data_IF_670785794015
#
_entry.id   IF_670785794015
#
_cell.length_a   1.000
_cell.length_b   1.000
_cell.length_c   1.000
_cell.angle_alpha   90.00
_cell.angle_beta   90.00
_cell.angle_gamma   90.00
#
_symmetry.space_group_name_H-M   'P 1'
#
loop_
_entity.id
_entity.type
_entity.pdbx_description
1 polymer ?
#
# COMPACT_ATOMS: atom_id res chain seq x y z
N UNK A 1 -28.30 -0.58 -9.98
CA UNK A 1 -27.16 0.09 -10.59
C UNK A 1 -26.58 1.46 -10.17
N UNK A 2 -26.55 2.21 -9.82
CA UNK A 2 -26.45 3.13 -8.40
C UNK A 2 -24.83 2.84 -8.08
N UNK A 3 -24.28 1.94 -7.21
CA UNK A 3 -23.34 1.57 -6.64
C UNK A 3 -22.06 1.45 -7.18
N UNK A 4 -21.90 1.03 -8.58
CA UNK A 4 -20.73 0.38 -9.37
C UNK A 4 -20.28 2.06 -9.69
N UNK A 5 -20.43 2.69 -10.34
CA UNK A 5 -20.20 4.03 -11.23
C UNK A 5 -19.55 4.01 -9.95
N UNK A 6 -19.23 4.89 -8.62
CA UNK A 6 -18.16 5.19 -7.53
C UNK A 6 -16.79 4.19 -7.52
N UNK A 7 -17.18 2.53 -7.26
CA UNK A 7 -16.16 1.88 -7.51
C UNK A 7 -15.14 1.57 -8.68
N UNK A 8 -15.97 1.87 -9.99
CA UNK A 8 -15.62 2.21 -11.52
C UNK A 8 -14.22 3.72 -10.94
N UNK A 9 -15.24 4.35 -10.82
CA UNK A 9 -13.89 5.56 -10.56
C UNK A 9 -13.21 5.83 -10.11
N UNK A 10 -12.82 5.00 -8.91
CA UNK A 10 -12.11 4.10 -8.23
C UNK A 10 -11.39 3.75 -8.70
N UNK A 11 -11.21 2.79 -9.01
CA UNK A 11 -10.39 1.71 -10.11
C UNK A 11 -9.64 2.47 -10.94
N UNK A 12 -10.65 2.99 -11.97
CA UNK A 12 -9.80 4.20 -12.94
C UNK A 12 -8.74 5.04 -12.56
N UNK A 13 -9.37 5.92 -11.36
CA UNK A 13 -8.44 7.12 -10.78
C UNK A 13 -6.83 6.23 -10.27
N UNK A 14 -7.27 4.95 -9.15
CA UNK A 14 -6.14 4.42 -8.73
C UNK A 14 -5.18 4.00 -10.18
N UNK A 15 -5.54 3.45 -11.25
CA UNK A 15 -4.88 2.78 -12.44
C UNK A 15 -4.02 4.38 -12.76
N UNK A 16 -4.81 5.49 -12.91
CA UNK A 16 -4.54 6.53 -13.53
C UNK A 16 -3.42 7.30 -12.64
N UNK A 17 -3.41 7.37 -11.39
CA UNK A 17 -2.55 7.89 -10.64
C UNK A 17 -1.54 6.75 -9.92
N UNK A 18 -1.68 5.79 -10.25
CA UNK A 18 -0.57 4.66 -10.04
C UNK A 18 1.02 4.91 -11.15
N UNK A 19 -0.05 4.80 -12.47
CA UNK A 19 1.03 4.82 -13.63
C UNK A 19 1.86 6.01 -13.97
N UNK A 20 0.50 7.19 -13.14
CA UNK A 20 1.63 8.34 -13.39
C UNK A 20 2.83 8.86 -11.86
N UNK A 21 2.16 8.03 -10.80
CA UNK A 21 3.43 8.24 -10.03
C UNK A 21 4.85 6.96 -9.95
N UNK A 22 4.21 6.34 -10.85
CA UNK A 22 5.34 5.49 -11.57
C UNK A 22 6.27 5.60 -12.17
N UNK A 23 5.39 6.53 -13.65
CA UNK A 23 6.26 6.95 -14.42
C UNK A 23 6.75 7.58 -14.17
N UNK A 24 6.57 8.91 -13.66
CA UNK A 24 7.21 10.19 -13.33
C UNK A 24 8.00 9.64 -12.13
N UNK A 25 8.23 8.94 -11.74
CA UNK A 25 9.01 8.61 -10.53
C UNK A 25 9.81 7.87 -11.20
N UNK A 26 9.61 7.28 -12.23
CA UNK A 26 10.81 6.13 -12.62
C UNK A 26 11.60 7.62 -13.53
N UNK A 27 11.11 8.43 -14.33
CA UNK A 27 11.83 9.62 -15.03
C UNK A 27 12.72 10.55 -13.97
N UNK A 28 12.08 11.26 -13.14
CA UNK A 28 12.37 11.82 -12.16
C UNK A 28 13.13 11.57 -11.61
N UNK A 29 13.05 10.53 -10.79
CA UNK A 29 13.68 10.21 -9.37
C UNK A 29 14.69 8.78 -9.73
N UNK A 30 14.93 8.47 -10.81
CA UNK A 30 15.58 7.36 -11.66
C UNK A 30 17.40 8.61 -12.11
N UNK A 31 16.39 10.01 -12.83
CA UNK A 31 17.54 10.89 -13.03
C UNK A 31 18.36 11.32 -12.09
N UNK A 32 17.88 11.89 -10.45
CA UNK A 32 18.65 12.20 -9.39
C UNK A 32 19.21 11.16 -8.63
N UNK A 33 18.60 9.88 -8.50
CA UNK A 33 19.93 8.83 -8.37
C UNK A 33 20.49 8.48 -8.78
N UNK A 34 20.75 8.41 -10.54
CA UNK A 34 21.41 8.30 -10.93
C UNK A 34 22.53 9.57 -10.86
N UNK A 35 22.17 10.78 -10.79
CA UNK A 35 22.91 12.36 -10.19
C UNK A 35 24.22 12.09 -9.10
N UNK A 36 23.67 11.33 -8.08
CA UNK A 36 23.77 11.06 -6.42
C UNK A 36 24.57 9.64 -6.89
N UNK A 37 24.76 9.04 -7.99
CA UNK A 37 25.37 7.76 -8.03
C UNK A 37 24.66 6.81 -7.23
N UNK A 38 23.62 6.75 -7.51
CA UNK A 38 22.94 5.43 -6.69
C UNK A 38 22.14 4.77 -7.71
N UNK A 39 22.56 3.73 -8.73
CA UNK A 39 22.15 3.00 -9.65
C UNK A 39 21.30 1.83 -9.67
N UNK A 40 20.45 1.87 -10.06
CA UNK A 40 19.43 0.23 -9.94
C UNK A 40 18.64 0.11 -8.78
N UNK A 41 18.26 1.49 -8.12
CA UNK A 41 17.43 1.81 -6.58
C UNK A 41 16.10 1.38 -7.64
N UNK A 42 15.46 0.81 -6.81
CA UNK A 42 13.80 0.00 -6.48
C UNK A 42 12.74 1.00 -6.03
N UNK A 43 13.61 2.29 -5.59
CA UNK A 43 12.88 3.48 -5.06
C UNK A 43 11.40 4.11 -5.98
N UNK A 44 11.96 4.26 -7.31
CA UNK A 44 10.75 4.51 -8.28
C UNK A 44 9.57 3.64 -8.60
N UNK A 45 10.02 2.47 -8.25
CA UNK A 45 8.86 1.66 -8.55
C UNK A 45 8.13 1.52 -7.31
N UNK A 46 8.78 1.88 -6.09
CA UNK A 46 7.76 1.96 -4.81
C UNK A 46 6.67 3.38 -4.62
N UNK A 47 7.41 4.11 -5.25
CA UNK A 47 6.23 5.44 -5.65
C UNK A 47 4.69 4.99 -6.50
N UNK A 48 4.94 4.16 -7.39
CA UNK A 48 3.82 3.28 -7.96
C UNK A 48 2.84 2.82 -6.63
N UNK A 49 3.32 2.40 -5.48
CA UNK A 49 2.87 1.32 -4.92
C UNK A 49 2.00 2.04 -4.19
N UNK A 50 1.97 3.81 -4.06
CA UNK A 50 1.06 5.14 -3.21
C UNK A 50 -0.34 5.51 -4.15
N UNK A 51 -0.09 4.99 -5.00
CA UNK A 51 -0.98 5.48 -6.11
C UNK A 51 -2.73 4.65 -5.68
N UNK A 52 -3.00 3.43 -5.19
CA UNK A 52 -4.23 3.57 -4.42
C UNK A 52 -4.73 4.32 -3.36
N UNK A 53 -3.55 4.72 -2.39
CA UNK A 53 -3.62 5.58 -1.12
C UNK A 53 -4.24 6.76 -1.61
N UNK A 54 -3.42 7.43 -2.72
CA UNK A 54 -3.35 8.91 -3.15
C UNK A 54 -4.81 8.79 -3.91
N UNK A 55 -5.54 7.75 -4.83
CA UNK A 55 -6.65 7.73 -5.51
C UNK A 55 -7.63 8.13 -4.57
N UNK A 56 -7.46 7.09 -3.36
CA UNK A 56 -8.70 7.37 -1.84
C UNK A 56 -8.66 8.46 -1.43
N UNK A 57 -7.59 9.26 -1.02
CA UNK A 57 -7.78 10.47 -1.06
C UNK A 57 -8.30 11.71 -1.87
N UNK A 58 -8.13 11.31 -2.88
CA UNK A 58 -8.66 12.42 -4.18
C UNK A 58 -9.56 12.58 -4.10
N UNK A 59 -10.42 11.11 -4.28
CA UNK A 59 -11.96 10.71 -3.99
C UNK A 59 -12.73 10.97 -3.15
N UNK A 60 -11.70 10.89 -1.62
CA UNK A 60 -12.66 11.30 -0.56
C UNK A 60 -13.04 12.93 -0.60
N UNK A 61 -11.67 13.70 -0.80
CA UNK A 61 -11.78 15.30 -1.15
C UNK A 61 -13.11 15.49 -2.15
N UNK A 62 -12.91 14.69 -3.40
CA UNK A 62 -13.59 14.92 -4.50
C UNK A 62 -15.35 14.76 -3.56
N UNK A 63 -15.37 13.63 -3.25
CA UNK A 63 -16.95 13.63 -2.93
C UNK A 63 -17.50 14.30 -1.37
N UNK A 64 -17.04 14.15 -0.48
CA UNK A 64 -16.86 14.54 0.80
C UNK A 64 -16.34 15.94 1.42
N UNK A 65 -15.51 16.77 0.25
CA UNK A 65 -14.68 17.78 0.64
C UNK A 65 -13.95 17.08 2.05
N UNK A 66 -13.84 18.53 3.10
CA UNK A 66 -13.03 18.54 3.86
C UNK A 66 -13.86 17.58 5.21
N UNK A 67 -15.12 17.40 5.68
CA UNK A 67 -15.54 16.13 5.92
C UNK A 67 -15.35 15.35 6.08
N UNK A 68 -15.15 14.46 4.68
CA UNK A 68 -14.29 12.79 4.43
C UNK A 68 -13.27 13.18 5.11
N UNK A 69 -12.10 14.00 5.08
CA UNK A 69 -10.60 14.06 5.89
C UNK A 69 -11.00 14.25 7.24
N UNK A 70 -11.96 14.94 7.90
CA UNK A 70 -12.24 14.62 8.87
C UNK A 70 -12.83 13.44 9.78
N UNK A 71 -13.69 12.76 9.05
CA UNK A 71 -13.94 11.04 9.51
C UNK A 71 -12.67 10.61 9.04
N UNK A 72 -11.87 10.52 8.01
CA UNK A 72 -10.70 9.88 7.92
C UNK A 72 -9.58 9.54 9.03
N UNK A 73 -9.67 10.97 9.37
CA UNK A 73 -8.66 11.43 10.78
C UNK A 73 -9.66 10.95 12.33
N UNK A 74 -10.58 11.14 12.01
CA UNK A 74 -11.74 10.51 13.19
C UNK A 74 -11.49 8.97 13.40
N UNK A 75 -11.62 8.17 11.93
CA UNK A 75 -11.48 6.81 11.97
C UNK A 75 -9.34 6.01 12.50
N UNK A 76 -8.97 7.19 12.00
CA UNK A 76 -7.90 6.81 12.24
C UNK A 76 -7.32 6.74 13.46
N UNK A 77 -7.88 7.53 14.32
CA UNK A 77 -7.97 8.01 15.95
C UNK A 77 -8.59 6.82 16.75
N UNK A 78 -10.15 6.42 15.84
CA UNK A 78 -10.42 5.48 16.64
C UNK A 78 -10.22 3.62 15.92
N UNK A 79 -8.99 3.98 14.95
CA UNK A 79 -8.30 2.33 14.73
C UNK A 79 -7.37 2.21 16.03
N UNK A 80 -7.25 2.34 17.22
CA UNK A 80 -7.10 1.98 18.38
C UNK A 80 -7.79 1.09 18.94
N UNK A 81 -8.33 -0.10 18.58
CA UNK A 81 -8.75 -0.81 18.65
C UNK A 81 -7.81 -1.81 18.80
N UNK A 82 -8.01 -2.74 20.11
CA UNK A 82 -7.58 -3.68 20.75
C UNK A 82 -6.11 -4.03 20.08
N UNK A 83 -4.84 -3.82 21.37
CA UNK A 83 -3.64 -3.70 20.90
C UNK A 83 -3.49 -5.98 19.40
N UNK A 84 -4.64 -6.44 20.42
CA UNK A 84 -4.68 -8.09 19.56
C UNK A 84 -5.31 -7.46 18.37
N UNK A 85 -5.72 -6.97 17.69
CA UNK A 85 -6.36 -6.39 16.14
C UNK A 85 -4.86 -6.13 15.45
N UNK A 86 -4.01 -5.33 16.17
CA UNK A 86 -2.20 -4.89 16.16
C UNK A 86 -1.86 -5.64 15.53
N UNK A 87 -1.36 -6.69 16.41
CA UNK A 87 -0.50 -8.34 16.56
C UNK A 87 -1.20 -8.59 15.09
N UNK A 88 -2.40 -8.95 14.79
CA UNK A 88 -3.19 -9.44 13.97
C UNK A 88 -2.85 -9.38 12.49
N UNK A 89 -2.73 -7.85 12.11
CA UNK A 89 -2.40 -7.35 11.47
C UNK A 89 -1.32 -7.35 10.71
N UNK A 90 0.28 -7.36 11.79
CA UNK A 90 1.12 -7.32 11.73
C UNK A 90 1.93 -8.84 11.46
N UNK A 91 1.17 -9.65 12.12
CA UNK A 91 1.80 -10.94 12.00
C UNK A 91 0.84 -11.87 11.57
N UNK A 92 0.00 -11.73 10.60
CA UNK A 92 -0.47 -12.86 10.03
C UNK A 92 -0.11 -12.49 8.73
N UNK A 93 0.52 -11.83 8.26
CA UNK A 93 0.95 -11.44 7.18
C UNK A 93 2.35 -12.75 6.65
N UNK A 94 3.36 -12.30 7.82
CA UNK A 94 4.29 -13.24 8.48
C UNK A 94 4.27 -14.66 8.85
N UNK A 95 3.10 -15.26 9.50
CA UNK A 95 2.92 -16.22 10.09
C UNK A 95 2.11 -17.58 8.54
N UNK A 96 1.67 -16.20 7.30
CA UNK A 96 1.35 -16.62 5.75
C UNK A 96 2.33 -16.41 4.87
N UNK A 97 3.11 -15.79 5.16
CA UNK A 97 4.56 -15.82 4.30
C UNK A 97 5.00 -17.27 4.69
N UNK A 98 5.01 -17.34 6.48
CA UNK A 98 6.60 -18.50 6.49
C UNK A 98 5.43 -20.20 6.12
N UNK A 99 4.02 -20.01 5.89
CA UNK A 99 3.39 -20.90 5.70
C UNK A 99 3.32 -21.65 4.11
N UNK A 100 3.66 -20.43 3.40
CA UNK A 100 3.69 -20.33 1.85
C UNK A 100 5.17 -21.12 1.40
N UNK A 101 6.36 -20.18 2.35
CA UNK A 101 7.74 -20.78 1.90
C UNK A 101 7.50 -22.59 2.33
N UNK A 102 6.84 -22.85 3.45
CA UNK A 102 7.41 -24.27 3.89
C UNK A 102 6.32 -25.02 2.76
N UNK A 103 5.56 -24.68 2.39
CA UNK A 103 4.76 -25.19 1.00
C UNK A 103 5.55 -25.61 0.26
N UNK A 104 6.23 -24.51 0.22
CA UNK A 104 6.91 -24.53 -1.48
C UNK A 104 8.05 -25.83 -1.35
N UNK A 105 8.84 -24.93 -0.15
CA UNK A 105 9.97 -25.88 0.00
C UNK A 105 9.56 -27.61 -0.35
N UNK A 106 8.41 -28.09 0.69
CA UNK A 106 7.55 -29.55 0.54
C UNK A 106 7.96 -29.73 -0.72
N UNK A 107 7.01 -29.08 -1.80
CA UNK A 107 6.53 -29.51 -2.93
C UNK A 107 7.67 -29.65 -4.03
N UNK A 108 8.71 -28.57 -4.11
CA UNK A 108 10.40 -28.51 -4.92
C UNK A 108 10.97 -29.47 -4.64
N UNK A 109 11.08 -30.09 -3.37
CA UNK A 109 12.12 -30.76 -2.29
C UNK A 109 13.68 -29.97 -2.72
N UNK A 110 13.57 -28.33 -2.33
CA UNK A 110 14.46 -27.33 -2.03
C UNK A 110 14.27 -27.01 -0.76
N UNK A 111 15.53 -27.34 -0.20
CA UNK A 111 15.42 -26.33 1.31
C UNK A 111 15.73 -25.03 0.74
N UNK A 112 14.66 -24.24 1.41
CA UNK A 112 14.52 -23.19 0.97
C UNK A 112 14.76 -22.58 2.52
N UNK A 113 16.05 -22.08 2.18
CA UNK A 113 16.23 -21.09 3.49
C UNK A 113 15.62 -19.61 2.90
N UNK A 114 14.70 -19.30 4.34
CA UNK A 114 14.41 -17.89 4.97
C UNK A 114 15.97 -17.30 4.58
N UNK A 115 16.21 -17.28 3.57
CA UNK A 115 17.17 -15.56 2.78
C UNK A 115 16.08 -14.62 2.66
N UNK A 116 16.74 -13.66 3.90
CA UNK A 116 16.29 -12.86 3.89
C UNK A 116 17.00 -11.61 2.34
N UNK A 117 16.43 -11.97 1.55
CA UNK A 117 17.20 -10.83 0.38
C UNK A 117 16.59 -9.72 0.22
N UNK A 118 17.69 -8.80 0.67
CA UNK A 118 17.06 -7.73 0.93
C UNK A 118 17.11 -6.87 1.84
N UNK A 119 17.07 -7.38 3.46
CA UNK A 119 16.61 -7.29 4.27
C UNK A 119 17.33 -5.87 5.34
N UNK A 120 18.46 -5.65 4.47
CA UNK A 120 19.53 -4.48 4.65
C UNK A 120 19.43 -3.06 4.55
N UNK A 121 18.57 -2.73 4.14
CA UNK A 121 17.99 -1.74 3.23
C UNK A 121 16.97 -1.31 3.53
N UNK A 122 15.96 -1.59 4.08
CA UNK A 122 14.59 -1.14 4.55
C UNK A 122 14.44 -1.49 6.12
N UNK A 123 15.25 -0.39 6.96
CA UNK A 123 14.73 -0.22 8.32
C UNK A 123 14.04 -0.34 8.58
N UNK A 124 12.50 -1.55 9.29
CA UNK A 124 11.34 -1.25 9.96
C UNK A 124 10.69 0.11 9.95
N UNK A 125 10.96 1.02 9.97
CA UNK A 125 10.25 1.85 10.21
C UNK A 125 9.58 2.77 8.72
N UNK A 126 10.51 2.66 7.43
CA UNK A 126 10.37 2.71 6.10
C UNK A 126 9.11 1.76 5.67
N UNK A 127 9.24 0.44 5.56
CA UNK A 127 8.39 -0.75 5.50
C UNK A 127 7.01 -0.60 6.07
N UNK A 128 6.71 -0.41 7.46
CA UNK A 128 5.74 -0.10 8.23
C UNK A 128 5.09 0.85 7.56
N UNK A 129 5.77 2.40 7.06
CA UNK A 129 5.58 3.32 6.47
C UNK A 129 5.07 3.16 5.17
N UNK A 130 5.28 2.10 4.45
CA UNK A 130 4.84 1.59 3.27
C UNK A 130 3.89 0.71 3.40
N UNK A 131 4.23 -0.32 4.17
CA UNK A 131 2.87 -0.94 4.47
C UNK A 131 1.38 -0.25 5.23
N UNK A 132 1.70 0.67 5.87
CA UNK A 132 0.48 1.45 6.46
C UNK A 132 0.31 2.40 5.56
N UNK A 133 1.08 3.42 4.91
CA UNK A 133 0.76 4.75 4.16
C UNK A 133 0.58 4.05 2.38
N UNK A 134 1.20 3.18 1.74
CA UNK A 134 1.71 2.76 0.29
C UNK A 134 0.27 2.01 0.22
N UNK A 135 0.12 1.00 0.46
CA UNK A 135 -1.15 0.19 0.38
C UNK A 135 -2.37 0.34 1.01
N UNK A 136 -2.60 -0.06 1.96
CA UNK A 136 -3.61 0.28 3.15
C UNK A 136 -4.50 1.28 3.43
N UNK A 137 -3.98 3.00 4.02
CA UNK A 137 -4.68 3.49 4.44
C UNK A 137 -5.24 4.01 3.60
N UNK A 138 -4.91 4.53 2.55
CA UNK A 138 -6.12 5.52 1.52
C UNK A 138 -6.94 4.85 0.64
N UNK A 139 -6.45 3.65 0.59
CA UNK A 139 -7.10 2.40 -0.18
C UNK A 139 -8.24 1.43 0.50
N UNK A 140 -8.29 1.39 1.60
CA UNK A 140 -9.17 0.82 2.51
C UNK A 140 -10.06 2.01 2.77
N UNK A 141 -9.86 3.24 3.19
CA UNK A 141 -10.52 4.53 3.38
C UNK A 141 -11.70 4.41 2.17
N UNK A 142 -10.71 4.63 0.92
CA UNK A 142 -11.27 4.74 -0.31
C UNK A 142 -12.52 3.73 -1.09
N UNK A 143 -12.03 2.74 -0.45
CA UNK A 143 -12.81 1.38 -0.91
C UNK A 143 -14.06 1.32 0.51
N UNK A 144 -13.90 1.51 1.23
CA UNK A 144 -14.99 0.90 2.86
C UNK A 144 -15.74 2.53 2.73
N UNK A 145 -15.45 3.49 2.20
CA UNK A 145 -16.16 4.23 2.08
C UNK A 145 -17.46 4.10 0.72
N UNK A 146 -16.77 3.39 0.04
CA UNK A 146 -17.72 3.21 -1.38
C UNK A 146 -18.38 2.29 -1.26
N UNK A 147 -17.72 1.09 -0.85
CA UNK A 147 -18.33 0.23 -0.66
C UNK A 147 -19.41 -0.22 0.29
N UNK A 148 -19.15 0.26 1.62
CA UNK A 148 -20.12 -0.09 2.65
C UNK A 148 -21.31 0.72 3.31
N UNK A 149 -21.10 1.84 2.27
CA UNK A 149 -22.35 2.96 2.42
C UNK A 149 -23.68 3.04 1.14
N UNK A 150 -24.00 1.56 1.05
CA UNK A 150 -24.56 1.25 0.60
C UNK A 150 -25.69 0.56 1.19
#
# INVERSE_FOLDING_TARGET
MKAYLPLIKFIVLTFLVSWMLGFFGAIILTAILNMIGIFGSEAPALLAKFGPSVAGLMMLGHQYGKNGFRQLIRHANLFNKSFLYLILVIFLPFVMTYIAVELTGMIQNYDFQFRFYGAIHVYSAVFLGHLLLAGGFGAEFGCLHLCYRN
#
